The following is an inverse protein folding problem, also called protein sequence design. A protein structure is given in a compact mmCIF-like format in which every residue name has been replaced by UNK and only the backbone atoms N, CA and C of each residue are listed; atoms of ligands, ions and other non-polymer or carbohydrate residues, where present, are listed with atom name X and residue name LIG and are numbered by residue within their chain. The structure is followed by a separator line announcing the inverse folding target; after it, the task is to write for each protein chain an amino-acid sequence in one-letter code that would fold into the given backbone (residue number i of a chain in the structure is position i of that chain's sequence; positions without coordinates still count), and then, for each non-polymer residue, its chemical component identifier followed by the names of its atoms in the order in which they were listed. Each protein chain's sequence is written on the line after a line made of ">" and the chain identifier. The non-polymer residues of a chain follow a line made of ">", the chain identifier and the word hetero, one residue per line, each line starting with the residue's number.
data_IF_174896909699
#
_entry.id   IF_174896909699
#
_cell.length_a   1.000
_cell.length_b   1.000
_cell.length_c   1.000
_cell.angle_alpha   90.00
_cell.angle_beta   90.00
_cell.angle_gamma   90.00
#
_symmetry.space_group_name_H-M   'P 1'
#
loop_
_entity.id
_entity.type
_entity.pdbx_description
1 polymer ?
#
# COMPACT_ATOMS: atom_id res chain seq x y z
N UNK A 1 -12.40 20.39 2.30
CA UNK A 1 -11.35 19.48 1.63
C UNK A 1 -9.94 19.87 2.00
N UNK A 2 -9.46 18.63 2.83
CA UNK A 2 -7.95 18.90 3.12
C UNK A 2 -6.78 17.85 1.94
N UNK A 3 -5.29 17.72 1.97
CA UNK A 3 -4.89 16.91 1.37
C UNK A 3 -3.43 17.27 2.24
N UNK A 4 -2.71 16.16 1.96
CA UNK A 4 -1.49 15.39 2.28
C UNK A 4 -0.84 14.94 1.76
N UNK A 5 0.43 15.71 1.23
CA UNK A 5 1.34 14.72 0.51
C UNK A 5 2.59 14.48 1.78
N UNK A 6 2.51 12.88 1.86
CA UNK A 6 3.89 12.71 1.99
C UNK A 6 4.88 11.90 1.04
N UNK A 7 6.10 12.27 1.05
CA UNK A 7 7.18 11.92 0.76
C UNK A 7 8.31 11.33 1.41
N UNK A 8 8.22 9.87 1.38
CA UNK A 8 9.73 9.43 2.46
C UNK A 8 10.46 8.13 1.23
N UNK A 9 11.83 8.46 1.96
CA UNK A 9 12.95 7.27 1.54
C UNK A 9 13.47 6.57 2.49
N UNK A 10 13.22 5.53 2.00
CA UNK A 10 13.67 4.17 3.53
C UNK A 10 14.60 3.29 2.30
N UNK A 11 15.37 3.12 3.75
CA UNK A 11 16.19 1.72 3.34
C UNK A 11 16.02 -0.04 3.28
N UNK A 12 15.05 0.23 3.58
CA UNK A 12 13.85 -1.43 3.79
C UNK A 12 13.93 -2.19 2.78
N UNK A 13 14.60 -1.86 1.21
CA UNK A 13 14.79 -2.95 0.95
C UNK A 13 15.59 -4.34 1.14
N UNK A 14 15.36 -5.42 0.87
CA UNK A 14 16.47 -6.46 0.31
C UNK A 14 17.20 -6.31 -0.87
N UNK A 15 18.75 -7.12 -0.98
CA UNK A 15 19.39 -7.11 -1.78
C UNK A 15 18.81 -7.25 -3.16
N UNK A 16 17.89 -8.42 -3.41
CA UNK A 16 17.27 -8.59 -4.33
C UNK A 16 16.43 -7.96 -4.93
N UNK A 17 15.46 -6.77 -4.01
CA UNK A 17 14.72 -5.72 -4.66
C UNK A 17 15.08 -4.70 -4.68
N UNK A 18 16.42 -3.94 -4.48
CA UNK A 18 17.05 -2.44 -4.49
C UNK A 18 16.87 -2.44 -2.73
N UNK A 19 18.18 -1.38 -2.44
CA UNK A 19 18.27 -1.38 -0.65
C UNK A 19 17.61 -0.12 -0.43
N UNK A 20 17.93 1.05 -1.50
CA UNK A 20 16.70 2.36 -1.12
C UNK A 20 16.08 2.41 -1.86
N UNK A 21 14.41 2.75 -1.63
CA UNK A 21 13.13 2.50 -1.82
C UNK A 21 12.37 4.07 -2.10
N UNK A 22 12.07 4.86 -2.79
CA UNK A 22 11.41 6.17 -2.52
C UNK A 22 10.20 5.60 -2.67
N UNK A 23 8.65 6.37 -1.23
CA UNK A 23 7.88 6.18 -1.59
C UNK A 23 7.25 8.04 -1.47
N UNK A 24 5.97 8.30 -2.51
CA UNK A 24 5.87 9.21 -2.43
C UNK A 24 3.50 9.09 -2.25
N UNK A 25 3.48 9.11 -1.49
CA UNK A 25 1.48 9.12 -1.21
C UNK A 25 0.92 10.26 -1.12
N UNK A 26 -0.13 10.50 -1.64
CA UNK A 26 -0.98 11.37 -1.54
C UNK A 26 -2.52 11.23 -0.64
N UNK A 27 -2.96 11.94 0.44
CA UNK A 27 -4.03 11.52 1.31
C UNK A 27 -4.90 12.86 0.83
N UNK A 28 -6.62 12.35 0.39
CA UNK A 28 -7.40 13.26 0.32
C UNK A 28 -8.34 13.00 1.05
N UNK A 29 -8.71 14.08 2.24
CA UNK A 29 -10.05 14.15 2.89
C UNK A 29 -11.38 15.17 2.63
N UNK A 30 -11.83 14.48 2.86
CA UNK A 30 -13.81 14.53 2.74
C UNK A 30 -13.77 15.17 0.88
N UNK A 31 -13.07 14.58 -0.29
CA UNK A 31 -13.50 15.04 -1.39
C UNK A 31 -14.93 15.13 -1.92
N UNK A 32 -15.59 14.05 -1.60
CA UNK A 32 -17.18 13.78 -1.78
C UNK A 32 -17.91 14.80 -0.87
N UNK A 33 -17.44 15.13 0.34
CA UNK A 33 -18.14 16.14 1.09
C UNK A 33 -19.24 15.29 2.42
N UNK A 34 -18.55 13.96 2.02
CA UNK A 34 -19.37 12.63 2.67
C UNK A 34 -18.35 12.20 3.99
N UNK A 35 -17.77 12.51 4.22
CA UNK A 35 -16.58 12.74 5.03
C UNK A 35 -15.43 11.48 4.98
N UNK A 36 -15.76 11.50 3.82
CA UNK A 36 -14.96 10.45 2.94
C UNK A 36 -13.73 10.66 2.66
N UNK A 37 -12.39 9.54 3.19
CA UNK A 37 -11.33 9.50 2.56
C UNK A 37 -10.70 8.98 1.22
N UNK A 38 -9.95 9.52 0.82
CA UNK A 38 -9.01 8.92 -0.67
C UNK A 38 -7.58 9.00 -0.05
N UNK A 39 -6.85 7.85 -0.24
CA UNK A 39 -5.41 7.85 -0.35
C UNK A 39 -5.00 7.17 -1.65
N UNK A 40 -3.79 7.75 -2.30
CA UNK A 40 -3.05 6.58 -3.02
C UNK A 40 -1.65 7.21 -2.90
N UNK A 41 -0.35 5.80 -2.95
CA UNK A 41 0.97 5.76 -2.99
C UNK A 41 1.46 5.15 -4.33
N UNK A 42 2.37 5.77 -4.34
CA UNK A 42 3.62 5.12 -5.19
C UNK A 42 4.96 4.96 -4.58
N UNK A 43 5.21 3.77 -4.85
CA UNK A 43 6.73 3.21 -4.49
C UNK A 43 7.89 2.52 -5.38
N UNK A 44 9.31 3.12 -5.90
CA UNK A 44 10.13 2.53 -6.56
C UNK A 44 11.28 2.59 -5.91
N UNK A 45 11.73 1.55 -6.20
CA UNK A 45 13.45 1.19 -6.41
C UNK A 45 14.49 2.74 -7.13
N UNK A 46 14.94 3.65 -5.96
CA UNK A 46 15.62 4.36 -6.03
C UNK A 46 17.46 3.87 -6.52
N UNK A 47 17.64 2.69 -6.62
CA UNK A 47 19.03 1.88 -6.97
C UNK A 47 19.54 2.35 -8.55
N UNK A 48 19.77 3.13 -8.87
CA UNK A 48 20.10 3.50 -10.21
C UNK A 48 21.16 2.66 -11.00
N UNK A 49 21.96 1.45 -10.56
CA UNK A 49 23.27 0.98 -10.79
C UNK A 49 22.57 -0.15 -11.33
N UNK A 50 21.39 -0.67 -11.28
CA UNK A 50 21.20 -2.01 -11.78
C UNK A 50 19.94 -2.30 -12.15
N UNK A 51 19.96 -1.81 -13.64
CA UNK A 51 18.40 -2.02 -14.13
C UNK A 51 17.63 -2.87 -14.13
N UNK A 52 18.15 -4.40 -14.02
CA UNK A 52 17.56 -5.41 -14.04
C UNK A 52 16.74 -6.12 -12.82
N UNK A 53 16.56 -6.00 -11.83
CA UNK A 53 15.82 -6.21 -10.82
C UNK A 53 15.11 -5.12 -9.71
N UNK A 54 14.51 -3.91 -10.24
CA UNK A 54 13.79 -3.10 -9.32
C UNK A 54 12.44 -3.10 -8.61
N UNK A 55 12.41 -3.24 -7.70
CA UNK A 55 10.62 -3.56 -7.03
C UNK A 55 10.51 -2.41 -7.19
N UNK A 56 8.86 -2.17 -7.93
CA UNK A 56 8.21 -1.30 -7.68
C UNK A 56 6.50 -1.96 -7.70
N UNK A 57 5.94 -0.72 -7.05
CA UNK A 57 4.75 -1.08 -6.29
C UNK A 57 3.77 0.62 -6.45
N UNK A 58 2.17 0.14 -6.02
CA UNK A 58 1.18 1.18 -6.30
C UNK A 58 0.15 0.70 -4.82
N UNK A 59 0.15 1.47 -4.17
CA UNK A 59 -1.46 0.98 -3.50
C UNK A 59 -2.28 1.77 -3.46
N UNK A 60 -3.73 1.89 -3.05
CA UNK A 60 -4.77 3.10 -3.05
C UNK A 60 -5.69 2.52 -2.02
N UNK A 61 -6.46 3.44 -0.93
CA UNK A 61 -7.77 2.94 -0.52
C UNK A 61 -8.57 4.11 -0.66
N UNK A 62 -9.73 3.92 -0.94
CA UNK A 62 -11.00 4.63 -0.41
C UNK A 62 -11.91 4.31 0.72
N UNK A 63 -12.34 5.13 1.28
CA UNK A 63 -13.02 4.66 2.42
C UNK A 63 -14.57 5.76 2.50
N UNK A 64 -15.34 5.07 2.67
CA UNK A 64 -16.30 6.08 3.23
C UNK A 64 -17.19 5.92 4.19
N UNK A 65 -17.36 6.41 5.64
CA UNK A 65 -18.17 6.51 6.63
C UNK A 65 -19.40 6.90 6.50
N UNK A 66 -20.78 5.95 6.85
CA UNK A 66 -22.43 6.89 7.13
C UNK A 66 -22.54 5.77 7.82
N UNK A 67 -23.07 6.68 8.97
CA UNK A 67 -23.85 6.57 10.49
C UNK A 67 -22.75 5.56 11.35
N UNK A 68 -23.21 4.39 11.42
CA UNK A 68 -22.23 2.84 12.14
C UNK A 68 -21.32 2.29 10.79
N UNK A 69 -21.92 2.47 9.46
CA UNK A 69 -20.76 1.41 8.30
C UNK A 69 -19.84 2.52 8.03
N UNK A 70 -19.06 1.92 7.49
CA UNK A 70 -17.86 1.65 6.88
C UNK A 70 -17.65 1.03 6.03
N UNK A 71 -17.43 1.52 4.40
CA UNK A 71 -16.94 0.84 3.19
C UNK A 71 -15.75 1.75 3.09
N UNK A 72 -14.52 0.43 2.87
CA UNK A 72 -13.44 0.72 2.32
C UNK A 72 -13.33 -0.06 1.01
N UNK A 73 -12.84 0.45 -0.04
CA UNK A 73 -12.22 -0.51 -0.94
C UNK A 73 -10.58 0.23 -0.70
N UNK A 74 -9.84 -0.75 -1.19
CA UNK A 74 -8.24 -1.04 -1.50
C UNK A 74 -7.78 -1.52 -2.63
N UNK A 75 -7.04 -1.22 -3.42
CA UNK A 75 -5.96 -2.25 -4.09
C UNK A 75 -4.32 -1.63 -3.88
N UNK A 76 -3.91 -2.97 -3.90
CA UNK A 76 -2.55 -2.75 -3.79
C UNK A 76 -1.63 -3.58 -5.07
N UNK A 77 -0.58 -2.85 -5.51
CA UNK A 77 0.41 -4.43 -6.15
C UNK A 77 1.80 -4.42 -5.47
N UNK A 78 2.28 -5.46 -5.05
CA UNK A 78 3.51 -5.53 -4.57
C UNK A 78 4.45 -6.42 -5.67
N UNK A 79 5.46 -5.92 -5.89
CA UNK A 79 6.54 -6.71 -7.30
C UNK A 79 7.36 -7.18 -6.19
N UNK A 80 7.66 -8.64 -6.21
CA UNK A 80 8.90 -8.88 -4.97
C UNK A 80 9.81 -10.13 -6.28
N UNK A 81 11.37 -9.81 -5.76
CA UNK A 81 12.06 -10.53 -6.44
C UNK A 81 12.72 -11.52 -5.49
N UNK A 82 12.68 -13.01 -5.68
CA UNK A 82 13.03 -14.46 -4.68
C UNK A 82 14.45 -14.46 -5.69
N UNK A 83 15.25 -14.70 -4.82
CA UNK A 83 16.93 -15.13 -5.56
C UNK A 83 17.15 -16.75 -4.67
N UNK A 84 17.02 -17.88 -5.86
CA UNK A 84 16.94 -19.01 -5.13
C UNK A 84 18.45 -19.69 -5.58
N UNK A 85 19.36 -20.04 -4.79
CA UNK A 85 20.52 -19.85 -5.35
C UNK A 85 20.85 -21.49 -5.53
N UNK A 86 21.05 -22.36 -6.86
CA UNK A 86 21.03 -23.30 -7.60
C UNK A 86 22.11 -23.77 -7.34
N UNK A 87 23.01 -25.17 -7.17
CA UNK A 87 24.23 -25.60 -6.75
C UNK A 87 25.12 -24.93 -9.18
N UNK A 88 24.11 -25.16 -9.92
CA UNK A 88 25.11 -24.25 -10.81
C UNK A 88 24.13 -23.19 -11.42
N UNK A 89 23.46 -22.66 -11.16
CA UNK A 89 22.90 -21.32 -11.61
C UNK A 89 22.19 -20.74 -10.75
N UNK A 90 21.68 -19.96 -10.81
CA UNK A 90 20.75 -18.69 -10.21
C UNK A 90 19.69 -18.61 -10.84
N UNK A 91 18.11 -19.17 -10.11
CA UNK A 91 16.59 -18.98 -10.61
C UNK A 91 16.49 -17.41 -9.87
N UNK A 92 15.51 -16.69 -10.36
CA UNK A 92 15.51 -15.40 -9.83
C UNK A 92 14.01 -15.50 -10.06
N UNK A 93 12.91 -16.04 -9.11
CA UNK A 93 11.35 -16.16 -8.80
C UNK A 93 10.91 -14.75 -8.95
N UNK A 94 10.40 -13.84 -9.69
CA UNK A 94 9.87 -12.79 -9.48
C UNK A 94 7.93 -13.26 -9.85
N UNK A 95 7.32 -12.76 -8.78
CA UNK A 95 6.13 -12.76 -8.82
C UNK A 95 5.51 -11.04 -8.39
N UNK A 96 4.29 -10.87 -9.46
CA UNK A 96 3.94 -9.49 -9.46
C UNK A 96 2.33 -9.91 -8.20
N UNK A 97 2.33 -9.35 -7.34
CA UNK A 97 0.61 -9.62 -6.54
C UNK A 97 -0.03 -8.49 -6.80
N UNK A 98 -1.32 -8.34 -7.43
CA UNK A 98 -2.43 -7.20 -7.54
C UNK A 98 -3.49 -7.97 -6.55
N UNK A 99 -3.23 -7.03 -5.41
CA UNK A 99 -4.62 -7.19 -4.83
C UNK A 99 -5.70 -6.34 -4.71
N UNK A 100 -7.21 -6.76 -4.75
CA UNK A 100 -8.54 -5.90 -4.53
C UNK A 100 -8.97 -6.21 -3.30
N UNK A 101 -8.99 -5.34 -2.32
CA UNK A 101 -9.79 -5.69 -1.05
C UNK A 101 -10.69 -5.06 -1.05
N UNK A 102 -12.27 -5.57 -0.53
CA UNK A 102 -13.47 -4.76 -0.43
C UNK A 102 -14.03 -5.23 0.75
N UNK A 103 -13.82 -4.10 1.96
CA UNK A 103 -14.24 -4.35 3.56
C UNK A 103 -15.27 -3.31 3.84
N UNK A 104 -16.33 -4.38 4.52
CA UNK A 104 -17.46 -3.17 4.89
C UNK A 104 -17.66 -3.65 6.50
N UNK A 105 -17.23 -2.46 7.72
CA UNK A 105 -17.45 -2.28 8.94
C UNK A 105 -18.70 -1.97 9.09
N UNK A 106 -19.64 -2.75 10.49
CA UNK A 106 -20.36 -2.01 11.05
C UNK A 106 -20.16 -1.85 12.20
N UNK A 107 -20.31 -0.90 13.13
CA UNK A 107 -19.99 -0.61 14.72
C UNK A 107 -21.48 -0.98 15.30
N UNK A 108 -21.54 -1.77 16.14
CA UNK A 108 -22.71 -2.85 16.79
C UNK A 108 -23.24 -2.17 18.05
N UNK A 109 -21.80 -1.89 18.85
CA UNK A 109 -22.21 -0.99 19.80
C UNK A 109 -21.02 -0.08 20.11
N UNK A 110 -21.21 0.89 21.04
CA UNK A 110 -20.36 1.46 21.74
C UNK A 110 -20.43 2.34 22.99
N UNK A 111 -19.29 1.98 23.51
CA UNK A 111 -19.63 2.75 24.87
C UNK A 111 -18.12 3.54 24.97
N UNK A 112 -18.11 4.45 26.17
CA UNK A 112 -17.45 5.37 26.28
C UNK A 112 -15.78 4.71 25.84
N UNK A 113 -15.48 3.31 26.29
CA UNK A 113 -13.91 3.32 26.21
C UNK A 113 -13.72 2.09 25.28
N UNK A 114 -15.04 1.46 24.58
CA UNK A 114 -15.18 0.72 23.19
C UNK A 114 -16.06 0.37 22.69
N UNK A 115 -15.38 0.16 21.29
CA UNK A 115 -16.12 -0.08 19.78
C UNK A 115 -15.94 -1.20 19.93
N UNK A 116 -17.50 -2.45 19.52
CA UNK A 116 -17.71 -3.36 18.81
C UNK A 116 -17.98 -3.34 17.52
N UNK A 117 -17.72 -4.10 16.89
CA UNK A 117 -17.88 -4.00 15.11
C UNK A 117 -17.26 -5.61 14.74
N UNK A 118 -18.38 -5.87 13.56
CA UNK A 118 -18.10 -6.77 12.78
C UNK A 118 -17.83 -6.53 11.24
#
# INVERSE_FOLDING_TARGET
>A
MLYAVVASIDNSGTRATGRLQGNLSLGIDNPLGLNDIFNIGVSQDLEFGDKRLGSHGWNGFYSIPWGYWIATLSAYTNTYYQRTAGVNQTFIASGNSKTVEFKLNRVLSRSQNDVFGA
#
